data_IF_160334997755
#
_entry.id   IF_160334997755
#
_cell.length_a   1.000
_cell.length_b   1.000
_cell.length_c   1.000
_cell.angle_alpha   90.00
_cell.angle_beta   90.00
_cell.angle_gamma   90.00
#
_symmetry.space_group_name_H-M   'P 1'
#
loop_
_entity.id
_entity.type
_entity.pdbx_description
1 polymer ?
#
# COMPACT_ATOMS: atom_id res chain seq x y z
N UNK A 1 -26.36 -60.87 -3.34
CA UNK A 1 -26.25 -60.02 -2.07
C UNK A 1 -27.15 -60.41 -1.35
N UNK A 2 -27.17 -61.47 -0.01
CA UNK A 2 -27.88 -61.56 1.24
C UNK A 2 -28.95 -60.51 1.90
N UNK A 3 -29.93 -61.23 2.35
CA UNK A 3 -30.75 -59.73 2.59
C UNK A 3 -30.11 -59.34 4.17
N UNK A 4 -29.27 -60.01 4.49
CA UNK A 4 -28.94 -59.42 6.23
C UNK A 4 -27.08 -58.52 5.64
N UNK A 5 -26.81 -58.95 4.24
CA UNK A 5 -25.45 -57.85 4.05
C UNK A 5 -26.05 -56.72 2.99
N UNK A 6 -27.56 -57.05 2.34
CA UNK A 6 -28.26 -55.52 2.05
C UNK A 6 -28.51 -54.28 3.55
N UNK A 7 -28.86 -55.21 4.26
CA UNK A 7 -29.54 -54.10 5.55
C UNK A 7 -28.11 -53.67 6.29
N UNK A 8 -27.40 -54.45 6.15
CA UNK A 8 -26.26 -54.06 6.81
C UNK A 8 -25.24 -53.31 5.44
N UNK A 9 -25.37 -52.81 4.74
CA UNK A 9 -24.87 -52.47 3.59
C UNK A 9 -25.78 -50.49 3.52
N UNK A 10 -26.96 -50.49 3.90
CA UNK A 10 -28.21 -49.45 4.05
C UNK A 10 -28.35 -48.97 5.39
N UNK A 11 -27.94 -49.72 6.65
CA UNK A 11 -27.56 -49.03 7.67
C UNK A 11 -26.39 -48.30 8.13
N UNK A 12 -24.95 -48.61 6.79
CA UNK A 12 -24.02 -48.07 6.74
C UNK A 12 -23.72 -46.59 6.02
N UNK A 13 -24.62 -46.83 4.67
CA UNK A 13 -25.34 -45.62 3.83
C UNK A 13 -25.71 -44.71 4.79
N UNK A 14 -26.47 -45.35 6.05
CA UNK A 14 -27.26 -44.37 6.69
C UNK A 14 -27.11 -43.08 7.43
N UNK A 15 -25.49 -44.24 7.87
CA UNK A 15 -24.36 -43.88 9.25
C UNK A 15 -23.56 -42.51 8.20
N UNK A 16 -23.17 -42.82 7.14
CA UNK A 16 -22.80 -41.55 6.33
C UNK A 16 -22.97 -41.00 6.00
N UNK A 17 -24.85 -40.62 5.88
CA UNK A 17 -25.69 -39.82 5.57
C UNK A 17 -25.84 -38.82 6.55
N UNK A 18 -25.58 -39.26 8.18
CA UNK A 18 -26.46 -38.52 9.42
C UNK A 18 -25.07 -37.85 9.93
N UNK A 19 -23.78 -38.64 9.63
CA UNK A 19 -22.11 -37.90 10.02
C UNK A 19 -21.96 -36.87 8.69
N UNK A 20 -22.21 -36.88 7.68
CA UNK A 20 -22.18 -35.76 6.97
C UNK A 20 -23.19 -34.72 6.92
N UNK A 21 -23.83 -34.61 7.81
CA UNK A 21 -24.67 -33.03 8.44
C UNK A 21 -24.06 -32.63 9.12
N UNK A 22 -23.09 -32.90 10.04
CA UNK A 22 -22.28 -31.81 10.53
C UNK A 22 -22.11 -30.25 9.73
N UNK A 23 -22.87 -29.28 9.67
CA UNK A 23 -22.79 -27.70 9.37
C UNK A 23 -21.85 -27.39 9.92
N UNK A 24 -20.40 -27.14 9.08
CA UNK A 24 -19.19 -26.92 9.30
C UNK A 24 -19.37 -25.46 8.93
N UNK A 25 -20.45 -24.74 8.29
CA UNK A 25 -20.66 -23.66 8.39
C UNK A 25 -21.67 -22.73 9.58
N UNK A 26 -20.94 -22.52 10.69
CA UNK A 26 -20.94 -22.05 11.48
C UNK A 26 -20.82 -20.34 10.78
N UNK A 27 -21.84 -20.19 9.74
CA UNK A 27 -22.49 -18.83 9.57
C UNK A 27 -22.49 -18.21 10.80
N UNK A 28 -22.63 -18.08 11.74
CA UNK A 28 -22.51 -16.79 12.90
C UNK A 28 -22.76 -15.80 11.73
N UNK A 29 -23.51 -15.28 11.26
CA UNK A 29 -23.06 -14.27 10.95
C UNK A 29 -22.28 -13.27 11.12
N UNK A 30 -21.09 -12.94 11.28
CA UNK A 30 -19.86 -12.26 11.56
C UNK A 30 -20.83 -11.10 12.83
N UNK A 31 -20.80 -11.51 13.86
CA UNK A 31 -20.84 -10.81 15.27
C UNK A 31 -20.02 -9.43 14.86
N UNK A 32 -21.32 -8.51 14.77
CA UNK A 32 -20.08 -7.27 14.13
C UNK A 32 -19.87 -7.00 15.28
N UNK A 33 -18.42 -6.96 15.32
CA UNK A 33 -17.60 -6.77 16.23
C UNK A 33 -18.12 -5.41 17.14
N UNK A 34 -18.39 -5.32 18.67
CA UNK A 34 -18.23 -3.92 19.15
C UNK A 34 -17.15 -3.48 19.02
N UNK A 35 -17.13 -2.24 18.40
CA UNK A 35 -15.46 -1.88 18.60
C UNK A 35 -15.13 -1.11 19.45
N UNK A 36 -14.21 -2.06 20.52
CA UNK A 36 -14.17 -2.04 21.65
C UNK A 36 -12.27 -0.98 21.43
N UNK A 37 -12.15 0.09 21.29
CA UNK A 37 -11.23 1.07 21.03
C UNK A 37 -10.46 1.32 22.21
N UNK A 38 -11.21 0.62 22.93
CA UNK A 38 -10.22 1.02 24.66
C UNK A 38 -10.32 2.44 25.10
N UNK A 39 -8.89 2.86 25.18
CA UNK A 39 -8.72 4.47 25.67
C UNK A 39 -8.47 5.01 24.25
N UNK A 40 -8.39 4.79 23.44
CA UNK A 40 -8.35 5.45 21.81
C UNK A 40 -9.47 6.26 21.61
N UNK A 41 -8.68 7.30 21.00
CA UNK A 41 -10.06 8.58 20.62
C UNK A 41 -9.87 8.52 18.88
N UNK A 42 -10.91 7.89 18.33
CA UNK A 42 -10.61 7.96 16.81
C UNK A 42 -11.53 9.13 16.42
N UNK A 43 -12.35 9.97 16.96
CA UNK A 43 -12.92 11.23 16.36
C UNK A 43 -12.89 12.16 15.55
N UNK A 44 -11.93 11.93 15.21
CA UNK A 44 -11.06 12.18 14.31
C UNK A 44 -9.64 11.83 13.83
N UNK A 45 -9.59 11.19 13.20
CA UNK A 45 -8.54 10.29 12.26
C UNK A 45 -8.10 11.56 11.14
N UNK A 46 -6.85 11.07 11.04
CA UNK A 46 -5.75 11.77 9.84
C UNK A 46 -4.68 10.36 9.18
N UNK A 47 -4.30 10.57 8.49
CA UNK A 47 -3.10 9.29 7.65
C UNK A 47 -2.27 10.01 7.43
N UNK A 48 -0.95 9.94 7.54
CA UNK A 48 0.30 10.68 6.58
C UNK A 48 1.23 9.54 6.27
N UNK A 49 1.14 9.67 4.95
CA UNK A 49 1.83 8.37 4.23
C UNK A 49 2.64 8.43 2.91
N UNK A 50 2.51 7.44 2.01
CA UNK A 50 2.80 7.72 0.72
C UNK A 50 1.69 6.52 -0.52
N UNK A 51 1.81 5.94 -0.90
CA UNK A 51 1.48 5.14 -2.19
C UNK A 51 0.34 4.49 -1.11
N UNK A 52 1.10 3.24 -0.18
CA UNK A 52 0.30 2.70 0.54
C UNK A 52 -1.06 2.99 1.44
N UNK A 53 -0.55 4.48 1.96
CA UNK A 53 -1.70 5.61 2.56
C UNK A 53 -2.57 5.69 1.40
N UNK A 54 -2.38 6.17 0.50
CA UNK A 54 -3.21 6.88 -0.71
C UNK A 54 -4.30 5.00 -1.04
N UNK A 55 -4.01 4.38 -0.99
CA UNK A 55 -4.69 3.20 -1.68
C UNK A 55 -4.29 3.32 -2.95
N UNK A 56 -2.89 3.81 -3.46
CA UNK A 56 -2.34 3.30 -4.32
C UNK A 56 -2.17 1.77 -5.12
N UNK A 57 -3.07 1.90 -6.37
CA UNK A 57 -2.84 0.04 -6.65
C UNK A 57 -2.74 0.29 -8.45
N UNK A 58 -2.20 -0.72 -8.82
CA UNK A 58 -2.59 -0.97 -10.22
C UNK A 58 -1.72 0.40 -11.28
N UNK A 59 -0.88 1.08 -10.49
CA UNK A 59 -0.01 1.98 -11.46
C UNK A 59 -0.61 3.43 -11.25
N UNK A 60 -1.82 3.36 -10.45
CA UNK A 60 -2.62 5.00 -10.29
C UNK A 60 -3.21 4.85 -8.62
N UNK A 61 -3.80 6.18 -7.83
CA UNK A 61 -4.90 5.89 -7.22
C UNK A 61 -6.54 6.32 -8.27
N UNK A 62 -7.43 5.44 -8.04
CA UNK A 62 -8.80 5.51 -8.42
C UNK A 62 -9.73 5.08 -6.84
N UNK A 63 -10.86 5.85 -7.63
CA UNK A 63 -12.37 5.44 -6.37
C UNK A 63 -12.03 4.08 -5.63
N UNK A 64 -12.14 2.60 -6.76
CA UNK A 64 -12.77 1.44 -6.27
C UNK A 64 -11.34 0.73 -5.89
N UNK A 65 -10.11 1.09 -5.76
CA UNK A 65 -8.55 1.10 -5.00
C UNK A 65 -8.61 1.98 -3.63
N UNK A 66 -8.97 3.22 -3.73
CA UNK A 66 -9.00 4.01 -2.68
C UNK A 66 -9.73 3.54 -1.25
N UNK A 67 -10.43 2.66 -2.06
CA UNK A 67 -11.59 2.28 -0.93
C UNK A 67 -11.32 1.52 0.43
N UNK A 68 -9.91 0.62 -0.49
CA UNK A 68 -9.21 -0.30 0.60
C UNK A 68 -8.13 0.35 0.76
N UNK A 69 -7.59 1.71 1.14
CA UNK A 69 -7.00 2.38 1.69
C UNK A 69 -6.62 1.67 3.29
N UNK A 70 -5.67 1.17 3.92
CA UNK A 70 -5.85 1.05 5.50
C UNK A 70 -6.72 2.23 6.63
N UNK A 71 -6.04 3.27 6.18
CA UNK A 71 -6.53 4.54 6.80
C UNK A 71 -7.89 4.53 6.47
N UNK A 72 -8.96 4.32 5.92
CA UNK A 72 -10.45 4.26 5.42
C UNK A 72 -10.91 3.00 6.13
N UNK A 73 -10.23 1.99 5.61
CA UNK A 73 -10.42 0.56 6.65
C UNK A 73 -10.79 0.37 7.94
N UNK A 74 -9.37 1.39 8.96
CA UNK A 74 -10.03 1.64 10.22
C UNK A 74 -11.32 2.49 10.77
N UNK A 75 -10.55 3.59 9.76
CA UNK A 75 -11.74 4.55 9.69
C UNK A 75 -13.36 3.87 9.67
N UNK A 76 -13.62 3.23 8.67
CA UNK A 76 -14.86 2.43 9.08
C UNK A 76 -14.74 1.73 10.02
N UNK A 77 -13.81 0.47 10.68
CA UNK A 77 -14.21 -0.22 11.37
C UNK A 77 -13.98 0.56 13.16
N UNK A 78 -13.69 1.94 13.29
CA UNK A 78 -14.34 2.26 14.16
C UNK A 78 -15.50 3.49 13.71
N UNK A 79 -16.13 3.24 12.93
CA UNK A 79 -16.89 4.47 12.71
C UNK A 79 -17.28 5.66 12.26
N UNK A 80 -15.86 6.75 11.98
CA UNK A 80 -15.95 7.69 11.66
C UNK A 80 -15.90 8.33 10.48
N UNK A 81 -15.88 9.43 9.94
CA UNK A 81 -16.43 10.37 8.82
C UNK A 81 -14.68 10.31 8.34
N UNK A 82 -14.16 9.52 7.32
CA UNK A 82 -12.35 9.62 6.64
C UNK A 82 -12.31 10.42 5.14
N UNK A 83 -12.26 11.42 4.91
CA UNK A 83 -12.20 12.03 3.32
C UNK A 83 -10.95 11.51 3.35
N UNK A 84 -11.01 11.12 1.98
CA UNK A 84 -9.86 10.38 0.88
C UNK A 84 -10.14 11.48 -0.34
N UNK A 85 -9.01 12.14 -1.08
CA UNK A 85 -8.78 12.46 -2.14
C UNK A 85 -9.16 11.57 -3.63
N UNK A 86 -10.22 10.98 -3.41
CA UNK A 86 -11.04 9.89 -4.34
C UNK A 86 -11.33 10.68 -6.09
N UNK A 87 -10.82 9.75 -6.98
CA UNK A 87 -9.85 9.82 -7.98
C UNK A 87 -11.21 9.33 -8.70
N UNK A 88 -12.16 9.58 -9.79
CA UNK A 88 -13.48 8.30 -10.30
C UNK A 88 -12.06 7.31 -11.15
N UNK A 89 -12.60 6.39 -11.36
CA UNK A 89 -12.16 4.99 -12.48
C UNK A 89 -12.05 6.05 -13.74
N UNK A 90 -10.55 5.83 -14.44
CA UNK A 90 -10.00 4.15 -14.15
C UNK A 90 -8.70 5.10 -13.27
N UNK A 91 -8.59 6.21 -12.83
CA UNK A 91 -7.44 6.90 -11.97
C UNK A 91 -6.79 8.19 -12.48
N UNK A 92 -5.93 8.21 -12.51
CA UNK A 92 -5.15 9.60 -13.37
C UNK A 92 -4.44 9.03 -14.75
N UNK A 93 -4.88 7.75 -15.22
CA UNK A 93 -4.08 7.54 -16.23
C UNK A 93 -2.93 6.59 -15.72
N UNK A 94 -2.56 5.52 -16.88
CA UNK A 94 -1.50 4.64 -16.74
C UNK A 94 -2.17 3.28 -15.74
N UNK A 95 -3.29 3.31 -15.32
CA UNK A 95 -3.66 1.52 -14.69
C UNK A 95 -3.41 0.85 -15.52
N UNK A 96 -2.94 -0.09 -14.57
CA UNK A 96 -2.63 -1.25 -15.17
C UNK A 96 -3.43 -2.00 -14.69
N UNK A 97 -4.15 -3.03 -16.43
CA UNK A 97 -5.44 -4.05 -16.12
C UNK A 97 -5.20 -5.57 -16.83
N UNK A 98 -5.66 -6.53 -16.46
CA UNK A 98 -5.66 -7.26 -16.75
C UNK A 98 -6.74 -7.78 -18.49
N UNK A 99 -6.00 -7.89 -19.40
CA UNK A 99 -6.69 -7.85 -20.87
C UNK A 99 -7.08 -9.39 -21.08
N UNK A 100 -6.17 -10.41 -20.63
CA UNK A 100 -6.49 -12.10 -20.59
C UNK A 100 -5.95 -12.48 -19.41
N UNK A 101 -6.28 -13.62 -18.90
CA UNK A 101 -5.68 -14.71 -18.18
C UNK A 101 -5.27 -15.82 -18.91
N UNK A 102 -5.38 -16.13 -20.08
CA UNK A 102 -4.94 -17.46 -21.00
C UNK A 102 -4.95 -17.23 -22.32
N UNK A 103 -3.72 -16.57 -23.11
CA UNK A 103 -2.49 -16.29 -22.17
C UNK A 103 -3.02 -14.81 -21.40
N UNK A 104 -1.74 -14.54 -20.39
CA UNK A 104 -2.04 -13.85 -19.28
C UNK A 104 -1.26 -12.32 -20.11
N UNK A 105 -2.30 -11.44 -20.51
CA UNK A 105 -1.83 -10.14 -20.59
C UNK A 105 -2.39 -9.01 -20.07
N UNK A 106 -2.09 -7.72 -19.48
CA UNK A 106 -2.25 -6.49 -19.31
C UNK A 106 -2.25 -5.87 -19.96
N UNK A 107 -2.92 -4.26 -20.31
CA UNK A 107 -3.17 -3.28 -21.09
C UNK A 107 -3.01 -1.98 -19.60
N UNK A 108 -2.32 -1.17 -20.57
CA UNK A 108 -2.11 0.14 -19.38
C UNK A 108 -3.48 0.86 -20.31
N UNK A 109 -4.51 0.85 -19.01
CA UNK A 109 -5.76 2.65 -19.84
C UNK A 109 -5.03 3.66 -18.98
N UNK A 110 -4.93 4.51 -20.57
CA UNK A 110 -4.50 5.97 -20.82
C UNK A 110 -5.35 6.45 -19.64
N UNK A 111 -7.09 6.52 -20.09
CA UNK A 111 -8.01 6.98 -19.75
C UNK A 111 -7.91 8.03 -18.49
N UNK A 112 -8.10 9.15 -18.22
CA UNK A 112 -7.94 10.03 -17.01
C UNK A 112 -9.54 10.25 -16.62
N UNK A 113 -9.76 10.31 -15.38
CA UNK A 113 -10.61 10.48 -14.24
C UNK A 113 -10.61 11.73 -13.87
N UNK A 114 -10.97 12.34 -12.64
CA UNK A 114 -11.56 13.54 -12.06
C UNK A 114 -11.08 13.15 -10.56
N UNK A 115 -11.07 14.07 -10.19
CA UNK A 115 -10.52 14.55 -8.32
C UNK A 115 -12.46 14.54 -8.01
N UNK A 116 -13.07 13.56 -7.66
CA UNK A 116 -14.25 13.85 -6.78
C UNK A 116 -14.60 14.84 -6.41
N UNK A 117 -14.42 14.87 -5.07
CA UNK A 117 -13.71 15.89 -3.87
C UNK A 117 -13.40 16.82 -4.19
N UNK A 118 -12.66 17.91 -4.92
CA UNK A 118 -12.09 18.82 -5.17
C UNK A 118 -12.73 19.80 -4.61
N UNK A 119 -13.64 20.40 -4.62
CA UNK A 119 -14.64 21.91 -3.64
C UNK A 119 -14.43 21.49 -2.28
N UNK A 120 -14.21 20.10 -1.66
CA UNK A 120 -14.12 19.87 -0.17
C UNK A 120 -13.15 20.84 0.81
N UNK A 121 -13.71 21.66 1.75
CA UNK A 121 -13.35 22.95 1.32
C UNK A 121 -11.83 23.01 2.79
N UNK A 122 -12.01 21.58 3.30
CA UNK A 122 -10.81 21.19 4.13
C UNK A 122 -9.55 20.52 3.98
N UNK A 123 -8.35 20.02 4.44
CA UNK A 123 -7.63 18.96 3.85
C UNK A 123 -8.30 17.86 4.46
N UNK A 124 -7.75 16.86 3.21
CA UNK A 124 -8.36 15.49 3.58
C UNK A 124 -7.91 14.53 4.92
N UNK A 125 -8.42 13.76 5.48
CA UNK A 125 -7.95 12.63 6.49
C UNK A 125 -6.99 11.94 5.93
N UNK A 126 -6.85 11.82 4.44
CA UNK A 126 -6.14 11.15 4.14
C UNK A 126 -5.05 11.58 3.38
N UNK A 127 -3.56 11.75 3.82
CA UNK A 127 -2.65 12.79 3.15
C UNK A 127 -1.77 11.83 3.06
N UNK A 128 -2.05 10.66 2.31
CA UNK A 128 -0.87 9.43 1.32
C UNK A 128 -0.96 10.46 0.06
N UNK A 129 0.61 10.28 -0.30
CA UNK A 129 0.83 11.04 -1.16
C UNK A 129 1.57 9.72 -1.92
N UNK A 130 1.29 8.94 -3.41
CA UNK A 130 1.76 7.80 -4.07
C UNK A 130 3.55 8.64 -4.55
N UNK A 131 4.62 7.68 -4.29
CA UNK A 131 5.74 8.14 -4.22
C UNK A 131 6.64 9.05 -3.46
N UNK A 132 5.84 9.51 -1.89
CA UNK A 132 6.47 10.91 -1.23
C UNK A 132 7.82 9.78 -0.69
N UNK A 133 8.86 10.63 -0.37
CA UNK A 133 10.23 9.95 0.69
C UNK A 133 9.90 11.19 2.07
N UNK A 134 10.32 10.50 2.72
CA UNK A 134 10.15 11.53 4.43
C UNK A 134 10.51 12.97 4.30
N UNK A 135 11.44 13.22 3.16
CA UNK A 135 11.56 14.73 2.95
C UNK A 135 10.13 15.32 2.87
N UNK A 136 9.12 14.73 1.91
CA UNK A 136 8.26 15.15 1.20
C UNK A 136 7.07 15.84 2.39
N UNK A 137 6.91 15.23 3.08
CA UNK A 137 6.00 15.28 4.51
C UNK A 137 6.35 16.43 5.01
N UNK A 138 8.16 17.27 5.55
CA UNK A 138 8.25 18.35 5.79
C UNK A 138 8.16 19.18 4.84
N UNK A 139 8.87 19.27 3.94
CA UNK A 139 8.79 20.43 2.54
C UNK A 139 8.00 20.43 1.67
N UNK A 140 7.71 19.40 0.97
CA UNK A 140 6.53 19.26 -0.57
C UNK A 140 5.57 20.22 -0.16
N UNK A 141 4.96 21.08 -0.98
CA UNK A 141 3.48 21.73 -1.10
C UNK A 141 2.87 21.61 -2.44
N UNK A 142 3.54 21.23 -2.99
CA UNK A 142 3.21 21.15 -4.72
C UNK A 142 3.84 19.92 -5.48
N UNK A 143 3.42 19.35 -6.66
CA UNK A 143 4.09 18.74 -7.27
C UNK A 143 5.27 19.12 -7.99
N UNK A 144 6.03 20.14 -7.92
CA UNK A 144 7.19 20.70 -8.24
C UNK A 144 8.51 21.04 -7.51
N UNK A 145 8.10 21.15 -6.08
CA UNK A 145 8.73 20.98 -4.95
C UNK A 145 9.14 19.66 -4.39
N UNK A 146 8.58 18.90 -4.81
CA UNK A 146 8.53 17.41 -3.85
C UNK A 146 10.21 17.17 -4.44
N UNK A 147 10.49 15.85 -3.61
CA UNK A 147 11.80 15.50 -3.63
C UNK A 147 12.25 14.86 -5.00
N UNK A 148 11.05 14.43 -5.64
CA UNK A 148 11.18 13.56 -7.45
C UNK A 148 11.34 14.78 -8.38
N UNK A 149 11.18 15.86 -8.24
CA UNK A 149 10.89 17.15 -8.69
C UNK A 149 12.43 17.63 -8.48
N UNK A 150 12.99 17.95 -7.25
CA UNK A 150 13.89 18.27 -6.87
C UNK A 150 15.28 17.57 -7.30
N UNK A 151 15.24 16.92 -7.08
CA UNK A 151 16.71 15.78 -7.02
C UNK A 151 16.40 14.45 -8.49
N UNK A 152 15.13 14.44 -9.25
CA UNK A 152 15.31 13.41 -10.13
C UNK A 152 14.76 14.11 -11.41
N UNK A 153 14.40 15.45 -10.78
CA UNK A 153 13.97 16.34 -12.51
C UNK A 153 12.36 15.79 -12.66
N UNK A 154 11.57 14.94 -11.63
CA UNK A 154 10.50 14.47 -11.99
C UNK A 154 9.31 14.90 -11.14
N UNK A 155 8.32 16.45 -11.54
CA UNK A 155 7.04 16.32 -10.89
C UNK A 155 6.36 15.48 -10.85
N UNK A 156 5.61 15.26 -9.43
CA UNK A 156 4.62 14.63 -8.98
C UNK A 156 3.50 15.25 -9.04
N UNK A 157 2.52 15.06 -9.89
CA UNK A 157 1.48 15.48 -10.10
C UNK A 157 0.23 15.11 -8.69
N UNK A 158 0.37 13.83 -7.71
CA UNK A 158 -0.38 13.87 -6.96
C UNK A 158 -0.59 14.17 -5.86
N UNK A 159 0.76 15.59 -5.45
CA UNK A 159 1.30 16.15 -4.40
C UNK A 159 -0.14 17.53 -4.33
N UNK A 160 -0.15 17.73 -5.78
CA UNK A 160 -1.21 18.92 -5.77
C UNK A 160 -3.02 18.08 -5.95
N UNK A 161 -2.93 16.96 -6.33
CA UNK A 161 -3.99 16.35 -6.01
C UNK A 161 -4.42 16.13 -4.61
N UNK A 162 -3.94 15.64 -3.83
CA UNK A 162 -3.56 15.17 -2.24
C UNK A 162 -3.41 16.64 -1.15
N UNK A 163 -2.85 17.58 -1.30
CA UNK A 163 -2.25 18.44 -0.32
C UNK A 163 -3.58 20.17 -0.99
N UNK A 164 -3.59 20.08 -2.32
CA UNK A 164 -4.64 21.28 -3.00
C UNK A 164 -4.13 22.66 -2.78
N UNK A 165 -2.93 22.87 -2.36
CA UNK A 165 -2.67 24.10 -1.98
C UNK A 165 -2.66 25.20 -2.97
N UNK A 166 -3.08 25.05 -4.36
CA UNK A 166 -3.72 25.91 -4.85
C UNK A 166 -5.03 26.77 -4.69
N UNK A 167 -5.69 26.13 -3.99
CA UNK A 167 -7.21 26.32 -3.32
C UNK A 167 -6.78 26.55 -1.80
N UNK A 168 -6.20 25.20 -1.00
CA UNK A 168 -6.39 25.56 0.58
C UNK A 168 -5.12 26.65 1.45
N UNK A 169 -4.02 26.52 0.65
CA UNK A 169 -2.94 26.98 1.21
C UNK A 169 -2.45 26.67 2.28
N UNK A 170 -2.91 25.38 2.88
CA UNK A 170 -2.40 24.41 4.33
C UNK A 170 -1.11 24.27 4.27
N UNK A 171 -0.55 24.17 3.29
CA UNK A 171 1.27 23.03 3.20
C UNK A 171 1.24 22.07 2.94
N UNK A 172 2.30 21.49 4.18
CA UNK A 172 2.71 20.11 3.67
C UNK A 172 1.81 19.17 4.05
N UNK A 173 2.20 18.01 4.14
CA UNK A 173 1.11 16.51 4.65
C UNK A 173 1.41 17.44 6.14
N UNK A 174 1.97 17.19 6.66
CA UNK A 174 2.54 17.50 8.55
C UNK A 174 1.84 18.73 8.48
N UNK A 175 1.77 19.94 8.32
CA UNK A 175 1.03 20.74 8.32
C UNK A 175 -0.29 20.62 8.35
N UNK A 176 -1.02 20.15 6.85
CA UNK A 176 -2.16 19.91 6.68
C UNK A 176 -2.84 19.02 7.90
N UNK A 177 -2.23 17.90 8.18
CA UNK A 177 -2.78 16.81 9.29
C UNK A 177 -2.66 17.75 10.63
N UNK A 178 -1.75 18.46 11.31
CA UNK A 178 -2.20 19.03 12.21
C UNK A 178 -3.37 20.25 12.34
N UNK A 179 -3.72 20.79 10.85
CA UNK A 179 -4.55 22.04 10.93
C UNK A 179 -5.89 21.60 10.88
N UNK A 180 -6.28 20.19 11.00
CA UNK A 180 -7.56 19.26 10.36
C UNK A 180 -7.52 19.35 12.20
N UNK A 181 -6.59 19.00 13.94
CA UNK A 181 -6.88 19.51 15.09
C UNK A 181 -7.37 17.91 15.18
N UNK A 182 -6.45 17.06 14.60
CA UNK A 182 -6.81 15.37 14.63
C UNK A 182 -7.06 14.76 16.37
N UNK A 183 -7.87 13.82 17.07
CA UNK A 183 -7.35 12.86 18.23
C UNK A 183 -6.77 11.72 17.69
N UNK A 184 -6.23 11.20 16.52
CA UNK A 184 -5.57 10.14 16.23
C UNK A 184 -4.95 10.12 14.84
N UNK A 185 -3.60 9.96 14.78
CA UNK A 185 -2.64 10.29 13.76
C UNK A 185 -2.07 8.77 13.36
N UNK A 186 -1.93 8.40 12.18
CA UNK A 186 -1.42 7.02 12.01
C UNK A 186 -0.03 8.04 10.54
N UNK A 187 1.04 7.44 11.19
CA UNK A 187 2.54 7.97 9.95
C UNK A 187 2.83 6.43 9.75
N UNK A 188 3.22 6.45 8.52
CA UNK A 188 3.33 5.15 7.40
C UNK A 188 4.46 5.80 6.29
N UNK A 189 5.71 6.35 6.49
CA UNK A 189 6.54 6.59 5.15
C UNK A 189 7.81 6.40 5.03
N UNK A 190 8.58 6.28 4.63
CA UNK A 190 9.78 6.23 4.82
C UNK A 190 10.69 4.54 3.83
N UNK A 191 9.39 3.84 3.35
CA UNK A 191 10.52 2.71 2.42
C UNK A 191 10.50 3.23 0.95
N UNK A 192 10.31 4.19 0.46
CA UNK A 192 10.37 5.10 -1.12
C UNK A 192 12.22 5.40 -0.57
N UNK A 193 12.36 6.20 0.43
CA UNK A 193 13.67 6.84 0.71
C UNK A 193 14.80 5.51 -0.16
N UNK A 194 14.24 4.44 0.13
CA UNK A 194 15.47 3.36 -0.24
C UNK A 194 14.62 2.35 -1.47
N UNK A 195 13.28 2.15 -1.60
CA UNK A 195 12.28 1.41 -2.77
C UNK A 195 12.92 2.21 -3.95
N UNK A 196 12.71 3.45 -4.15
CA UNK A 196 12.96 3.62 -5.45
C UNK A 196 14.30 3.46 -6.22
N UNK A 197 15.39 3.92 -5.40
CA UNK A 197 16.75 3.11 -5.90
C UNK A 197 16.79 1.41 -6.21
N UNK A 198 16.07 0.68 -5.13
CA UNK A 198 16.32 -0.64 -5.51
C UNK A 198 15.93 -1.22 -6.13
N UNK A 199 14.49 -0.64 -6.88
CA UNK A 199 13.65 -0.93 -8.10
C UNK A 199 14.33 -0.41 -9.50
N UNK A 200 15.23 0.44 -8.94
CA UNK A 200 16.03 1.21 -10.56
C UNK A 200 16.90 -0.11 -11.09
N UNK A 201 17.08 -1.01 -9.88
CA UNK A 201 18.72 -1.55 -9.88
C UNK A 201 20.00 -0.84 -9.71
N UNK A 202 19.84 0.03 -8.87
CA UNK A 202 20.84 1.07 -8.06
C UNK A 202 21.25 2.04 -8.96
N UNK A 203 20.42 2.61 -10.29
CA UNK A 203 20.70 3.51 -11.31
C UNK A 203 20.36 4.85 -11.02
N UNK A 204 18.59 4.82 -10.35
CA UNK A 204 17.82 5.83 -10.26
C UNK A 204 17.16 6.06 -9.15
N UNK A 205 17.17 7.03 -8.33
CA UNK A 205 18.23 7.66 -8.42
C UNK A 205 19.76 7.99 -8.11
N UNK A 206 20.72 7.93 -7.90
CA UNK A 206 22.34 7.76 -8.06
C UNK A 206 22.43 7.28 -6.31
N UNK A 207 21.59 7.65 -5.49
CA UNK A 207 21.67 6.85 -4.51
C UNK A 207 20.25 6.95 -3.56
N UNK A 208 19.88 6.09 -2.74
CA UNK A 208 18.93 6.22 -1.83
C UNK A 208 19.54 7.04 -0.58
N UNK A 209 18.26 7.84 -0.04
CA UNK A 209 18.16 8.96 1.22
C UNK A 209 19.49 8.36 2.00
N UNK A 210 20.35 9.27 2.69
CA UNK A 210 21.78 8.75 3.41
C UNK A 210 20.92 8.27 4.16
N UNK A 211 21.48 8.04 5.60
CA UNK A 211 21.05 7.38 6.66
C UNK A 211 21.23 8.31 8.01
N UNK A 212 21.95 9.23 7.61
CA UNK A 212 22.07 10.04 8.93
C UNK A 212 20.69 11.63 8.43
N UNK A 213 20.97 11.93 6.69
CA UNK A 213 19.87 12.61 6.47
C UNK A 213 18.64 12.30 6.66
N UNK A 214 18.23 10.59 6.58
CA UNK A 214 16.69 9.79 6.42
C UNK A 214 16.49 10.13 8.26
N UNK A 215 17.27 9.86 9.31
CA UNK A 215 17.20 10.01 10.58
C UNK A 215 16.84 11.48 11.24
N UNK A 216 17.46 12.28 10.45
CA UNK A 216 17.35 14.52 10.87
C UNK A 216 16.09 14.27 10.33
N UNK A 217 15.67 13.79 9.18
CA UNK A 217 14.02 14.23 8.64
C UNK A 217 13.16 13.60 9.55
N UNK A 218 13.26 12.28 9.57
CA UNK A 218 12.31 11.27 10.47
C UNK A 218 12.06 11.88 11.46
N UNK A 219 13.45 12.60 12.40
CA UNK A 219 13.23 12.85 13.34
C UNK A 219 12.27 14.18 13.67
N UNK A 220 12.65 14.96 12.72
CA UNK A 220 11.79 15.89 12.33
C UNK A 220 9.99 16.32 12.27
N UNK A 221 9.58 14.98 11.22
CA UNK A 221 8.48 14.59 11.09
C UNK A 221 7.60 14.20 12.59
N UNK A 222 8.82 13.22 13.59
CA UNK A 222 8.43 12.88 14.39
C UNK A 222 8.02 13.73 15.84
N UNK A 223 9.00 14.47 15.77
CA UNK A 223 9.21 15.73 16.68
C UNK A 223 8.00 17.17 16.63
N UNK A 224 7.73 17.19 15.12
CA UNK A 224 6.02 17.99 15.02
C UNK A 224 5.07 17.39 15.68
N UNK A 225 5.18 15.81 14.96
CA UNK A 225 4.19 15.16 15.69
C UNK A 225 4.04 14.91 17.32
N UNK A 226 5.08 14.60 17.70
CA UNK A 226 4.91 14.21 19.45
C UNK A 226 4.74 15.62 20.12
N UNK A 227 5.25 16.82 19.25
CA UNK A 227 4.53 18.33 20.16
C UNK A 227 3.23 18.69 20.09
N UNK A 228 2.47 18.08 19.04
CA UNK A 228 1.38 18.34 18.46
C UNK A 228 0.30 17.23 19.14
N UNK A 229 0.74 16.24 19.91
CA UNK A 229 0.36 14.92 20.86
C UNK A 229 0.24 15.65 22.08
N UNK A 230 1.29 16.57 22.36
CA UNK A 230 1.57 16.52 24.22
C UNK A 230 0.91 18.02 23.99
N UNK A 231 0.41 19.18 22.60
CA UNK A 231 -0.72 20.15 23.53
C UNK A 231 -1.88 19.42 23.10
N UNK A 232 -2.81 18.61 22.38
CA UNK A 232 -3.85 18.14 22.02
C UNK A 232 -4.09 16.91 22.93
N UNK A 233 -3.18 16.30 23.18
CA UNK A 233 -3.60 14.90 23.61
C UNK A 233 -3.94 13.87 22.95
N UNK A 234 -3.67 14.14 21.55
CA UNK A 234 -3.84 13.04 20.55
C UNK A 234 -2.90 12.23 20.09
N UNK A 235 -3.24 10.71 19.84
CA UNK A 235 -2.04 9.49 19.50
C UNK A 235 -1.99 9.72 17.93
N UNK A 236 -0.79 9.25 18.16
CA UNK A 236 0.33 8.94 17.26
C UNK A 236 0.59 7.84 17.16
N UNK A 237 0.60 7.00 16.03
CA UNK A 237 1.06 5.50 15.82
C UNK A 237 2.02 5.67 14.56
N UNK A 238 2.94 4.74 14.52
CA UNK A 238 3.79 4.96 13.72
C UNK A 238 4.12 3.68 13.27
N UNK A 239 4.32 3.01 12.11
CA UNK A 239 4.18 1.63 11.34
C UNK A 239 5.85 1.74 11.34
N UNK A 240 6.10 0.57 11.23
CA UNK A 240 7.46 0.40 10.73
C UNK A 240 7.50 0.62 9.02
N UNK A 241 9.26 0.59 8.94
CA UNK A 241 9.10 0.16 7.61
C UNK A 241 9.68 -1.50 7.28
N UNK A 242 8.75 -1.88 6.34
CA UNK A 242 8.71 -3.43 5.80
C UNK A 242 10.43 -3.45 4.93
N UNK A 243 11.17 -4.26 5.42
CA UNK A 243 12.49 -4.99 4.35
C UNK A 243 11.70 -4.53 2.51
N UNK A 244 12.45 -3.35 2.05
CA UNK A 244 11.66 -3.65 0.65
C UNK A 244 11.74 -4.55 -0.68
N UNK A 245 12.94 -5.52 -0.07
CA UNK A 245 13.08 -6.90 -0.83
C UNK A 245 12.53 -7.75 -0.93
N UNK A 246 11.03 -7.87 0.58
CA UNK A 246 9.95 -8.89 0.42
C UNK A 246 9.18 -8.63 -0.16
N UNK A 247 8.87 -7.39 -1.28
CA UNK A 247 7.75 -6.89 -1.98
C UNK A 247 7.91 -8.16 -3.76
N UNK A 248 7.02 -8.35 -3.99
CA UNK A 248 7.48 -9.67 -5.64
C UNK A 248 7.92 -8.92 -5.95
N UNK A 249 7.98 -8.05 -6.82
CA UNK A 249 9.47 -7.42 -7.45
C UNK A 249 10.74 -7.90 -7.34
N UNK A 250 11.15 -7.89 -6.22
CA UNK A 250 12.80 -8.86 -5.98
C UNK A 250 12.37 -10.48 -5.26
N UNK A 251 11.22 -10.72 -5.58
CA UNK A 251 11.60 -11.93 -5.17
C UNK A 251 10.62 -12.66 -5.66
N UNK A 252 10.26 -12.17 -7.29
CA UNK A 252 9.28 -12.81 -8.15
C UNK A 252 10.06 -13.12 -9.33
N UNK A 253 10.92 -14.63 -9.08
CA UNK A 253 11.44 -15.04 -10.54
C UNK A 253 10.62 -16.10 -10.98
N UNK A 254 10.48 -15.95 -12.57
CA UNK A 254 9.47 -16.23 -13.05
C UNK A 254 9.36 -17.17 -14.60
N UNK A 255 8.40 -17.18 -15.09
CA UNK A 255 8.55 -18.78 -15.81
C UNK A 255 9.17 -19.26 -16.87
N UNK A 256 9.69 -17.73 -17.44
CA UNK A 256 10.60 -18.18 -18.42
C UNK A 256 12.16 -18.44 -18.11
N UNK A 257 12.60 -18.01 -16.75
CA UNK A 257 13.87 -18.67 -16.19
C UNK A 257 14.28 -19.73 -15.89
N UNK A 258 12.51 -20.67 -15.62
CA UNK A 258 12.76 -22.18 -15.16
C UNK A 258 12.49 -22.99 -16.70
N UNK A 259 12.40 -22.39 -18.17
CA UNK A 259 11.93 -23.47 -19.06
C UNK A 259 13.20 -23.76 -19.92
N UNK A 260 14.20 -22.47 -19.75
CA UNK A 260 15.81 -23.39 -20.42
C UNK A 260 16.95 -23.17 -19.46
N UNK A 261 17.82 -23.25 -19.19
CA UNK A 261 19.14 -22.99 -18.74
C UNK A 261 19.39 -22.22 -19.62
N UNK A 262 19.43 -23.07 -21.08
CA UNK A 262 20.36 -22.43 -22.10
C UNK A 262 19.90 -21.18 -22.66
N UNK A 263 18.33 -20.36 -22.10
CA UNK A 263 18.54 -19.42 -23.09
C UNK A 263 19.41 -18.40 -22.12
N UNK A 264 19.73 -17.65 -22.97
CA UNK A 264 21.04 -16.00 -22.72
C UNK A 264 20.28 -15.04 -22.01
N UNK A 265 20.68 -14.40 -20.74
CA UNK A 265 19.51 -13.62 -19.80
C UNK A 265 19.29 -12.26 -21.11
N UNK A 266 19.68 -12.07 -22.15
CA UNK A 266 19.55 -11.24 -23.06
C UNK A 266 18.66 -11.02 -23.97
N UNK A 267 17.69 -12.23 -23.97
CA UNK A 267 16.96 -12.98 -24.79
C UNK A 267 15.43 -13.23 -24.20
N UNK A 268 15.87 -12.77 -22.93
CA UNK A 268 14.30 -12.73 -22.12
C UNK A 268 13.29 -11.83 -22.29
N UNK A 269 12.09 -11.98 -22.65
CA UNK A 269 11.15 -10.75 -22.25
C UNK A 269 10.93 -10.52 -21.64
N UNK A 270 10.62 -8.94 -20.82
CA UNK A 270 9.92 -8.38 -19.75
C UNK A 270 8.65 -9.06 -19.34
N UNK A 271 9.07 -10.19 -18.03
CA UNK A 271 7.06 -10.78 -17.62
C UNK A 271 7.40 -10.89 -16.13
N UNK A 272 6.33 -11.00 -15.69
CA UNK A 272 6.20 -11.08 -14.16
C UNK A 272 6.59 -12.64 -13.49
N UNK A 273 6.71 -12.87 -12.41
CA UNK A 273 7.73 -14.23 -11.54
C UNK A 273 7.25 -14.77 -10.41
N UNK A 274 7.79 -15.98 -9.84
CA UNK A 274 7.62 -15.88 -8.53
C UNK A 274 8.47 -16.99 -8.16
N UNK A 275 9.36 -16.72 -6.98
CA UNK A 275 10.09 -17.47 -6.08
C UNK A 275 10.05 -17.70 -4.83
N UNK A 276 9.47 -19.08 -4.66
CA UNK A 276 9.50 -20.13 -2.98
C UNK A 276 10.96 -19.86 -2.61
N UNK A 277 11.10 -19.81 -1.24
CA UNK A 277 12.55 -19.51 -0.78
C UNK A 277 12.22 -20.77 -0.29
N UNK A 278 13.43 -21.76 0.15
CA UNK A 278 13.68 -22.47 1.16
C UNK A 278 14.34 -22.23 2.33
N UNK A 279 13.54 -23.05 2.89
CA UNK A 279 14.57 -23.42 4.76
C UNK A 279 16.23 -22.80 4.26
N UNK A 280 16.84 -22.39 5.66
CA UNK A 280 18.31 -22.14 6.40
C UNK A 280 19.11 -22.09 4.78
N UNK A 281 19.79 -20.94 5.09
CA UNK A 281 20.82 -20.77 5.05
C UNK A 281 21.43 -19.32 5.23
N UNK A 282 22.96 -19.10 6.09
CA UNK A 282 22.58 -17.92 7.03
C UNK A 282 24.13 -17.81 5.61
N UNK A 283 24.12 -16.58 4.68
CA UNK A 283 25.13 -15.81 4.23
C UNK A 283 24.16 -15.07 2.58
N UNK A 284 24.45 -13.96 2.15
CA UNK A 284 23.54 -12.91 1.33
C UNK A 284 25.03 -13.15 0.42
N UNK A 285 25.06 -13.17 -1.15
CA UNK A 285 26.06 -13.15 -1.70
C UNK A 285 25.65 -12.50 -2.88
N UNK A 286 25.93 -11.24 -3.13
CA UNK A 286 25.65 -10.66 -4.37
C UNK A 286 26.44 -10.80 -5.30
N UNK A 287 26.21 -11.45 -6.84
CA UNK A 287 26.88 -11.75 -7.46
C UNK A 287 27.02 -10.30 -9.00
N UNK A 288 28.21 -9.87 -8.79
CA UNK A 288 28.58 -9.46 -9.59
C UNK A 288 28.87 -9.97 -11.02
N UNK A 289 28.45 -9.31 -12.44
CA UNK A 289 28.17 -10.25 -13.96
C UNK A 289 29.86 -9.85 -14.64
N UNK A 290 30.79 -9.94 -13.19
CA UNK A 290 32.35 -10.00 -14.10
C UNK A 290 33.08 -11.32 -14.18
N UNK A 291 32.61 -12.53 -13.55
CA UNK A 291 33.07 -13.68 -13.65
C UNK A 291 32.00 -14.96 -14.52
N UNK A 292 32.04 -14.88 -15.58
CA UNK A 292 31.48 -15.56 -16.39
C UNK A 292 32.72 -15.65 -17.74
#
# INVERSE_FOLDING_TARGET
MNNKMKMLFTLLLLTFVVIGCDDYTELDPPVTPTVETGSANFSKMVTIGNSITAGYQSGTIYQSGQMYSYGNLIAQQVGVNFEIPYVSDPGLGGRMEVESLAPFTIYYNNSRGSLLNATYPAPYNNLGVPGALTYDVLFATNSTNCASALFANTPNPYFDVVLRNSVLNKGTQLQQAISLNPTFITLWIGNNDVLGYATSGGTAPSAPTDAAQFGQIYGGISQGLAQYATLSGAKVVVANIPSVTAIPFFTTVGSQIAINPSIPWTNLPLGLFIQKRPVNRNSTWFADSTNW
#
